data_IF_404167366860
#
_entry.id   IF_404167366860
#
_cell.length_a   1.000
_cell.length_b   1.000
_cell.length_c   1.000
_cell.angle_alpha   90.00
_cell.angle_beta   90.00
_cell.angle_gamma   90.00
#
_symmetry.space_group_name_H-M   'P 1'
#
loop_
_entity.id
_entity.type
_entity.pdbx_description
1 polymer ?
#
# COMPACT_ATOMS: atom_id res chain seq x y z
N UNK A 1 -19.45 49.43 6.76
CA UNK A 1 -18.38 47.57 6.12
C UNK A 1 -19.14 46.86 5.77
N UNK A 2 -18.91 46.71 4.42
CA UNK A 2 -19.95 45.20 4.05
C UNK A 2 -18.98 44.10 4.37
N UNK A 3 -19.59 43.11 4.89
CA UNK A 3 -19.23 41.81 5.49
C UNK A 3 -18.07 40.94 4.34
N UNK A 4 -17.23 40.32 4.77
CA UNK A 4 -16.46 39.39 3.71
C UNK A 4 -17.81 38.68 2.90
N UNK A 5 -17.55 38.27 2.02
CA UNK A 5 -18.09 37.38 1.17
C UNK A 5 -17.49 35.83 1.35
N UNK A 6 -18.28 34.97 1.80
CA UNK A 6 -17.46 33.99 2.35
C UNK A 6 -17.06 33.16 0.77
N UNK A 7 -15.99 32.54 0.52
CA UNK A 7 -15.19 32.21 -0.95
C UNK A 7 -16.46 30.62 -1.26
N UNK A 8 -17.13 31.04 -2.07
CA UNK A 8 -17.50 30.08 -2.96
C UNK A 8 -16.87 29.20 -4.15
N UNK A 9 -16.32 27.72 -3.97
CA UNK A 9 -15.43 27.82 -5.17
C UNK A 9 -16.03 27.37 -6.27
N UNK A 10 -17.54 27.11 -6.47
CA UNK A 10 -18.05 26.89 -7.19
C UNK A 10 -19.14 28.14 -8.20
N UNK A 11 -19.07 28.99 -7.10
CA UNK A 11 -19.44 30.11 -7.76
C UNK A 11 -19.21 31.00 -9.18
N UNK A 12 -18.27 30.35 -10.25
CA UNK A 12 -17.65 30.61 -11.25
C UNK A 12 -17.18 32.34 -11.50
N UNK A 13 -17.39 32.93 -10.63
CA UNK A 13 -16.91 34.83 -10.65
C UNK A 13 -15.25 34.41 -10.44
N UNK A 14 -15.29 35.30 -11.49
CA UNK A 14 -14.03 35.21 -12.28
C UNK A 14 -13.93 34.85 -13.63
N UNK A 15 -14.11 33.80 -14.26
CA UNK A 15 -14.11 33.28 -15.24
C UNK A 15 -15.51 33.33 -16.43
N UNK A 16 -15.27 34.88 -17.31
CA UNK A 16 -16.54 34.95 -18.08
C UNK A 16 -16.61 34.02 -18.58
N UNK A 17 -17.87 33.49 -19.29
CA UNK A 17 -18.41 32.29 -19.50
C UNK A 17 -18.24 33.32 -21.32
N UNK A 18 -17.39 33.60 -22.47
CA UNK A 18 -16.91 34.25 -23.20
C UNK A 18 -17.56 33.12 -24.44
N UNK A 19 -18.89 33.54 -24.86
CA UNK A 19 -19.43 33.06 -26.24
C UNK A 19 -18.79 32.97 -27.88
N UNK A 20 -17.34 34.14 -27.11
CA UNK A 20 -16.81 34.27 -28.15
C UNK A 20 -15.74 33.29 -29.19
N UNK A 21 -16.01 32.94 -30.52
CA UNK A 21 -15.21 32.27 -30.89
C UNK A 21 -14.10 32.13 -30.92
N UNK A 22 -12.83 31.09 -31.46
CA UNK A 22 -11.99 31.28 -31.02
C UNK A 22 -11.13 31.50 -31.98
N UNK A 23 -10.53 32.81 -32.05
CA UNK A 23 -9.79 33.49 -32.69
C UNK A 23 -8.40 32.87 -33.51
N UNK A 24 -8.18 31.24 -33.31
CA UNK A 24 -7.24 30.57 -34.11
C UNK A 24 -7.83 29.12 -33.95
N UNK A 25 -7.31 28.33 -35.02
CA UNK A 25 -7.54 27.13 -34.84
C UNK A 25 -6.87 26.31 -33.49
N UNK A 26 -5.60 27.09 -33.38
CA UNK A 26 -5.52 26.17 -32.20
C UNK A 26 -6.01 26.19 -30.74
N UNK A 27 -6.62 27.61 -30.74
CA UNK A 27 -7.58 27.40 -29.84
C UNK A 27 -9.00 26.77 -29.34
N UNK A 28 -9.02 26.67 -31.06
CA UNK A 28 -10.45 25.99 -30.61
C UNK A 28 -9.90 24.06 -30.79
N UNK A 29 -8.75 23.70 -30.85
CA UNK A 29 -8.40 22.57 -30.41
C UNK A 29 -8.13 22.38 -29.10
N UNK A 30 -7.75 23.38 -28.34
CA UNK A 30 -7.52 23.23 -27.60
C UNK A 30 -8.83 23.22 -26.16
N UNK A 31 -9.85 23.97 -26.75
CA UNK A 31 -11.28 23.86 -25.89
C UNK A 31 -11.64 22.62 -26.31
N UNK A 32 -11.30 22.20 -27.49
CA UNK A 32 -12.23 20.73 -27.78
C UNK A 32 -11.50 20.17 -26.89
N UNK A 33 -10.32 20.00 -26.30
CA UNK A 33 -9.49 19.13 -25.63
C UNK A 33 -9.69 18.93 -24.36
N UNK A 34 -10.22 20.81 -24.05
CA UNK A 34 -10.81 20.67 -22.40
C UNK A 34 -12.06 20.00 -22.40
N UNK A 35 -12.98 19.93 -23.07
CA UNK A 35 -14.32 19.77 -23.25
C UNK A 35 -14.28 17.70 -23.01
N UNK A 36 -13.49 16.85 -23.92
CA UNK A 36 -13.13 16.02 -23.77
C UNK A 36 -12.35 15.48 -22.28
N UNK A 37 -11.64 16.24 -21.55
CA UNK A 37 -11.37 16.04 -20.67
C UNK A 37 -12.63 16.06 -19.68
N UNK A 38 -13.45 17.16 -19.80
CA UNK A 38 -14.03 17.50 -18.72
C UNK A 38 -15.33 16.18 -18.66
N UNK A 39 -15.44 16.07 -19.92
CA UNK A 39 -16.50 14.85 -20.36
C UNK A 39 -16.31 13.53 -19.87
N UNK A 40 -14.83 13.00 -19.95
CA UNK A 40 -13.69 12.01 -19.26
C UNK A 40 -14.32 12.31 -17.75
N UNK A 41 -14.19 13.02 -17.14
CA UNK A 41 -14.07 13.12 -15.78
C UNK A 41 -15.44 13.16 -15.75
N UNK A 42 -16.46 13.62 -15.96
CA UNK A 42 -17.89 13.46 -15.74
C UNK A 42 -18.05 12.12 -16.01
N UNK A 43 -17.87 10.83 -17.06
CA UNK A 43 -18.38 9.40 -17.08
C UNK A 43 -17.36 8.94 -16.19
N UNK A 44 -16.24 9.38 -16.03
CA UNK A 44 -15.63 8.49 -14.56
C UNK A 44 -16.00 8.68 -13.16
N UNK A 45 -17.09 9.53 -12.55
CA UNK A 45 -17.62 10.03 -11.56
C UNK A 45 -18.81 9.40 -11.71
N UNK A 46 -19.68 9.09 -12.62
CA UNK A 46 -20.95 8.55 -13.40
C UNK A 46 -20.45 7.02 -12.93
N UNK A 47 -19.31 6.27 -13.65
CA UNK A 47 -18.99 4.91 -13.25
C UNK A 47 -19.20 5.05 -12.04
N UNK A 48 -18.30 5.80 -11.09
CA UNK A 48 -18.05 5.72 -9.93
C UNK A 48 -19.33 5.39 -8.80
N UNK A 49 -19.89 6.51 -9.11
CA UNK A 49 -21.02 6.75 -8.49
C UNK A 49 -22.57 5.11 -8.41
N UNK A 50 -22.17 4.78 -10.26
CA UNK A 50 -22.98 3.34 -9.93
C UNK A 50 -22.08 2.47 -9.20
N UNK A 51 -20.86 2.00 -9.88
CA UNK A 51 -20.46 0.91 -8.28
C UNK A 51 -20.89 1.42 -7.03
N UNK A 52 -20.50 2.16 -6.27
CA UNK A 52 -21.20 2.50 -4.95
C UNK A 52 -22.10 1.92 -4.79
N UNK A 53 -23.51 2.38 -5.80
CA UNK A 53 -24.61 2.11 -5.02
C UNK A 53 -25.07 0.49 -5.73
N UNK A 54 -24.51 -0.03 -6.56
CA UNK A 54 -24.25 -1.38 -6.77
C UNK A 54 -23.93 -2.14 -5.39
N UNK A 55 -22.20 -1.82 -4.96
CA UNK A 55 -21.83 -2.07 -3.62
C UNK A 55 -22.94 -2.06 -2.30
N UNK A 56 -23.54 -0.89 -2.54
CA UNK A 56 -24.52 -0.18 -1.52
C UNK A 56 -25.91 -1.50 -1.42
N UNK A 57 -26.04 -1.63 -2.48
CA UNK A 57 -27.22 -2.88 -2.62
C UNK A 57 -27.00 -3.93 -2.16
N UNK A 58 -25.86 -4.31 -2.66
CA UNK A 58 -25.18 -5.81 -2.30
C UNK A 58 -25.17 -6.00 -0.65
N UNK A 59 -24.53 -5.18 -0.07
CA UNK A 59 -24.25 -5.10 1.33
C UNK A 59 -25.93 -5.34 2.19
N UNK A 60 -26.75 -4.35 1.37
CA UNK A 60 -28.38 -4.67 2.10
C UNK A 60 -28.84 -5.73 1.72
N UNK A 61 -28.71 -6.42 0.70
CA UNK A 61 -29.01 -7.61 -0.09
C UNK A 61 -28.16 -8.90 1.24
N UNK A 62 -27.22 -8.62 1.79
CA UNK A 62 -26.44 -9.48 2.45
C UNK A 62 -26.63 -9.53 3.70
N UNK A 63 -27.20 -8.08 4.07
CA UNK A 63 -27.65 -7.95 5.71
C UNK A 63 -28.83 -8.48 5.90
N UNK A 64 -29.91 -8.52 4.88
CA UNK A 64 -31.07 -8.97 4.50
C UNK A 64 -31.19 -10.65 4.83
N UNK A 65 -30.16 -11.30 3.85
CA UNK A 65 -30.08 -12.68 4.06
C UNK A 65 -29.61 -13.62 5.70
N UNK A 66 -28.39 -12.71 6.16
CA UNK A 66 -27.91 -12.74 7.59
C UNK A 66 -29.35 -12.74 8.68
N UNK A 67 -30.11 -11.39 8.28
CA UNK A 67 -31.18 -11.32 8.88
C UNK A 67 -32.44 -12.56 9.10
N UNK A 68 -32.79 -13.15 7.86
CA UNK A 68 -33.27 -14.23 7.96
C UNK A 68 -32.90 -15.39 8.47
N UNK A 69 -31.70 -15.47 7.71
CA UNK A 69 -30.89 -17.04 9.00
C UNK A 69 -30.94 -16.94 10.18
N UNK A 70 -30.85 -15.80 10.70
CA UNK A 70 -30.91 -15.93 12.29
C UNK A 70 -32.33 -15.27 12.94
N UNK A 71 -33.14 -15.60 12.05
CA UNK A 71 -34.71 -15.59 12.74
C UNK A 71 -35.06 -17.15 12.51
N UNK A 72 -34.07 -18.37 11.51
CA UNK A 72 -34.84 -19.51 11.64
C UNK A 72 -33.90 -20.57 12.71
N UNK A 73 -33.20 -19.72 13.60
CA UNK A 73 -32.77 -20.63 14.87
C UNK A 73 -33.17 -19.93 16.38
N UNK A 74 -34.84 -19.16 16.19
CA UNK A 74 -35.19 -19.08 17.36
C UNK A 74 -36.24 -20.21 17.51
N UNK A 75 -36.10 -21.74 17.79
CA UNK A 75 -37.12 -22.53 18.21
C UNK A 75 -37.80 -22.16 19.21
N UNK A 76 -39.16 -21.88 18.87
CA UNK A 76 -40.72 -21.47 19.34
C UNK A 76 -40.39 -22.44 20.69
N UNK A 77 -40.13 -22.18 21.75
CA UNK A 77 -40.32 -22.72 23.15
C UNK A 77 -41.48 -22.80 23.36
N UNK A 78 -42.37 -23.39 22.45
CA UNK A 78 -43.71 -23.93 23.22
C UNK A 78 -43.58 -24.87 24.21
N UNK A 79 -42.69 -24.78 25.24
CA UNK A 79 -42.49 -25.95 25.92
C UNK A 79 -44.11 -25.43 27.10
N UNK A 80 -45.23 -25.57 27.57
CA UNK A 80 -46.00 -25.54 28.12
C UNK A 80 -45.20 -26.30 29.51
N UNK A 81 -45.24 -25.66 30.67
CA UNK A 81 -44.92 -25.95 31.79
C UNK A 81 -45.86 -27.32 32.58
N UNK A 82 -44.80 -27.98 32.01
CA UNK A 82 -44.76 -29.24 33.17
C UNK A 82 -43.86 -29.36 34.11
N UNK A 83 -43.76 -29.44 34.85
CA UNK A 83 -43.19 -29.47 36.37
C UNK A 83 -42.51 -30.82 36.63
N UNK A 84 -41.18 -31.25 35.91
CA UNK A 84 -40.51 -32.58 35.87
C UNK A 84 -39.88 -32.54 37.10
N UNK A 85 -40.11 -32.88 38.31
CA UNK A 85 -38.74 -32.54 39.00
C UNK A 85 -37.70 -33.92 39.00
N UNK A 86 -36.99 -33.77 38.55
CA UNK A 86 -35.57 -34.73 37.98
C UNK A 86 -34.69 -35.09 39.69
N UNK A 87 -35.52 -36.26 40.13
CA UNK A 87 -34.52 -36.57 41.26
C UNK A 87 -33.33 -37.63 40.73
N UNK A 88 -32.22 -36.88 41.47
CA UNK A 88 -30.98 -37.73 40.96
C UNK A 88 -30.66 -38.81 41.54
N UNK A 89 -30.29 -39.77 41.33
CA UNK A 89 -29.99 -40.89 42.07
C UNK A 89 -28.59 -41.14 41.83
N UNK A 90 -27.72 -41.42 43.24
CA UNK A 90 -26.67 -41.30 43.34
C UNK A 90 -26.42 -42.63 43.51
N UNK A 91 -25.40 -43.14 42.58
CA UNK A 91 -24.65 -44.76 42.71
C UNK A 91 -23.59 -44.51 42.24
N UNK A 92 -22.51 -45.45 42.69
CA UNK A 92 -21.41 -45.68 42.81
C UNK A 92 -20.34 -46.06 41.86
N UNK A 93 -18.95 -45.71 41.85
CA UNK A 93 -18.28 -46.29 41.67
C UNK A 93 -18.00 -47.47 40.32
N UNK A 94 -17.56 -47.84 39.40
CA UNK A 94 -16.66 -48.76 38.90
C UNK A 94 -16.05 -48.10 38.05
N UNK A 95 -14.60 -48.62 37.23
CA UNK A 95 -13.29 -48.52 36.87
C UNK A 95 -13.52 -48.32 35.54
N UNK A 96 -12.25 -48.02 34.44
CA UNK A 96 -11.64 -48.16 33.90
C UNK A 96 -11.84 -47.48 32.11
N UNK A 97 -10.70 -46.75 31.65
CA UNK A 97 -9.93 -46.88 30.78
C UNK A 97 -10.50 -46.96 29.08
N UNK A 98 -10.37 -45.57 28.85
CA UNK A 98 -9.73 -45.52 27.37
C UNK A 98 -9.48 -43.92 27.14
N UNK A 99 -8.67 -43.64 26.45
CA UNK A 99 -8.40 -42.19 25.91
C UNK A 99 -9.03 -41.87 24.19
N UNK A 100 -9.93 -41.15 24.32
CA UNK A 100 -10.04 -41.03 22.89
C UNK A 100 -9.25 -39.59 22.35
N UNK A 101 -9.26 -39.19 20.89
CA UNK A 101 -8.34 -38.43 20.70
C UNK A 101 -8.95 -37.04 20.68
N UNK A 102 -9.34 -35.70 20.94
CA UNK A 102 -9.89 -34.73 21.00
C UNK A 102 -8.99 -33.73 20.56
N UNK A 103 -9.26 -33.05 19.76
CA UNK A 103 -8.28 -32.17 19.49
C UNK A 103 -7.95 -30.76 20.13
N UNK A 104 -6.92 -30.36 20.12
CA UNK A 104 -6.36 -29.23 21.20
C UNK A 104 -7.25 -28.12 21.37
N UNK A 105 -7.82 -27.64 21.78
CA UNK A 105 -8.33 -25.81 21.93
C UNK A 105 -7.46 -25.58 22.81
N UNK A 106 -6.08 -24.86 21.73
CA UNK A 106 -5.58 -23.61 22.26
C UNK A 106 -6.25 -22.59 23.22
N UNK A 107 -6.48 -22.77 24.76
CA UNK A 107 -6.54 -21.38 25.39
C UNK A 107 -4.82 -20.41 25.91
N UNK A 108 -4.05 -20.09 24.93
CA UNK A 108 -2.76 -19.48 25.10
C UNK A 108 -2.98 -18.34 25.64
N UNK A 109 -3.23 -17.77 26.91
CA UNK A 109 -3.32 -16.43 27.32
C UNK A 109 -2.33 -15.36 26.45
N UNK A 110 -1.46 -16.16 25.86
CA UNK A 110 -0.75 -14.66 24.81
C UNK A 110 -1.44 -14.34 23.54
N UNK A 111 -2.64 -15.33 22.99
CA UNK A 111 -3.83 -14.55 22.31
C UNK A 111 -5.04 -13.41 22.59
N UNK A 112 -4.93 -13.53 23.88
CA UNK A 112 -5.49 -12.54 24.33
C UNK A 112 -4.86 -11.09 25.08
N UNK A 113 -3.79 -10.65 25.17
CA UNK A 113 -2.72 -9.68 25.03
C UNK A 113 -2.09 -8.98 23.69
N UNK A 114 -2.27 -9.94 22.90
CA UNK A 114 -2.14 -9.70 21.61
C UNK A 114 -3.22 -9.00 20.97
N UNK A 115 -4.56 -9.46 21.43
CA UNK A 115 -5.76 -8.84 20.65
C UNK A 115 -5.58 -7.19 21.25
N UNK A 116 -5.75 -6.83 22.95
CA UNK A 116 -5.80 -5.94 23.37
C UNK A 116 -4.66 -5.22 22.94
N UNK A 117 -3.37 -5.20 22.36
CA UNK A 117 -2.67 -4.37 22.03
C UNK A 117 -2.67 -3.86 20.13
N UNK A 118 -3.16 -4.52 19.72
CA UNK A 118 -3.97 -4.38 18.56
C UNK A 118 -5.12 -3.02 18.32
N UNK A 119 -5.70 -3.48 19.54
CA UNK A 119 -6.77 -2.57 19.52
C UNK A 119 -6.25 -0.84 20.45
N UNK A 120 -5.48 -1.13 21.30
CA UNK A 120 -4.72 -0.09 21.96
C UNK A 120 -3.96 0.76 20.88
N UNK A 121 -3.31 0.54 20.09
CA UNK A 121 -2.91 0.82 18.83
C UNK A 121 -3.35 1.65 17.76
N UNK A 122 -4.47 0.84 17.52
CA UNK A 122 -5.70 1.58 16.62
C UNK A 122 -6.16 2.46 17.59
N UNK A 123 -6.28 3.08 18.92
CA UNK A 123 -7.10 3.78 19.35
C UNK A 123 -5.39 5.58 19.38
N UNK A 124 -4.72 4.72 19.42
CA UNK A 124 -3.19 6.06 19.28
C UNK A 124 -3.26 6.32 17.95
N UNK A 125 -3.47 5.42 16.84
CA UNK A 125 -3.14 6.40 15.16
C UNK A 125 -4.49 7.17 14.85
N UNK A 126 -5.74 6.52 15.85
CA UNK A 126 -6.99 7.30 15.37
C UNK A 126 -7.15 8.98 16.14
N UNK A 127 -6.06 8.91 17.05
CA UNK A 127 -5.95 10.55 18.30
C UNK A 127 -4.65 11.29 17.57
N UNK A 128 -4.08 10.91 16.83
CA UNK A 128 -3.10 12.05 16.45
C UNK A 128 -3.76 12.86 15.13
N UNK A 129 -5.10 12.16 14.47
CA UNK A 129 -5.26 12.93 13.12
C UNK A 129 -6.20 13.76 13.25
N UNK A 130 -6.56 14.29 14.58
CA UNK A 130 -7.27 15.53 14.61
C UNK A 130 -6.96 17.05 15.07
N UNK A 131 -5.64 17.12 15.41
CA UNK A 131 -4.98 18.12 15.66
C UNK A 131 -4.02 18.49 14.55
N UNK A 132 -4.24 19.06 13.37
CA UNK A 132 -3.32 19.79 12.57
C UNK A 132 -3.65 20.82 11.77
N UNK A 133 -4.11 21.98 12.93
CA UNK A 133 -4.37 23.36 11.57
C UNK A 133 -2.94 24.01 11.55
N UNK A 134 -2.90 24.58 10.50
CA UNK A 134 -2.22 25.32 9.53
C UNK A 134 -0.50 25.78 9.14
N UNK A 135 0.17 25.36 8.34
CA UNK A 135 1.20 26.23 7.23
C UNK A 135 2.41 24.75 7.59
N UNK A 136 2.46 24.49 5.98
CA UNK A 136 3.69 23.26 6.07
C UNK A 136 5.05 23.86 6.03
N UNK A 137 5.84 24.20 7.08
CA UNK A 137 6.91 24.23 7.25
C UNK A 137 7.78 23.19 6.54
N UNK A 138 8.42 23.64 5.07
CA UNK A 138 9.43 22.68 4.10
C UNK A 138 10.53 21.20 4.87
N UNK A 139 10.97 21.90 5.78
CA UNK A 139 11.79 21.23 6.40
C UNK A 139 11.21 20.39 7.80
N UNK A 140 9.52 20.42 8.08
CA UNK A 140 8.71 19.18 9.14
C UNK A 140 8.24 18.16 7.93
N UNK A 141 8.24 18.46 6.90
CA UNK A 141 7.86 17.62 5.35
C UNK A 141 8.98 16.89 5.03
N UNK A 142 10.44 17.01 5.37
CA UNK A 142 11.50 15.92 4.88
C UNK A 142 11.31 15.18 6.63
N UNK A 143 11.29 15.78 7.39
CA UNK A 143 11.26 15.12 8.65
C UNK A 143 9.98 13.91 8.86
N UNK A 144 9.23 13.84 8.60
CA UNK A 144 7.61 13.77 8.44
C UNK A 144 7.80 12.30 7.42
N UNK A 145 8.62 12.47 6.19
CA UNK A 145 8.64 11.70 5.24
C UNK A 145 9.84 10.67 5.72
N UNK A 146 10.68 11.32 5.92
CA UNK A 146 11.93 10.56 6.77
C UNK A 146 11.56 9.22 7.30
N UNK A 147 11.07 10.00 8.72
CA UNK A 147 10.01 9.12 9.80
C UNK A 147 8.88 7.76 9.37
N UNK A 148 8.40 8.51 8.80
CA UNK A 148 7.28 7.32 8.18
C UNK A 148 7.86 5.97 7.30
N UNK A 149 9.07 6.70 6.58
CA UNK A 149 9.83 5.84 6.06
C UNK A 149 10.53 4.28 6.64
N UNK A 150 10.32 5.34 8.01
CA UNK A 150 11.62 4.28 8.73
C UNK A 150 10.41 3.38 9.56
N UNK A 151 9.39 3.20 9.88
CA UNK A 151 8.14 2.61 10.93
C UNK A 151 7.55 1.80 10.24
N UNK A 152 7.95 1.28 8.65
CA UNK A 152 6.65 0.53 8.03
C UNK A 152 7.15 -1.11 8.33
N UNK A 153 6.67 -1.97 8.90
CA UNK A 153 6.99 -3.00 9.39
C UNK A 153 6.24 -4.33 8.52
N UNK A 154 5.26 -3.60 7.59
CA UNK A 154 4.66 -4.73 6.58
C UNK A 154 5.46 -5.08 5.20
N UNK A 155 5.99 -5.70 5.43
CA UNK A 155 6.99 -6.00 3.90
C UNK A 155 5.77 -6.17 2.48
N UNK A 156 4.88 -7.00 2.94
CA UNK A 156 3.56 -7.77 1.92
C UNK A 156 2.67 -6.93 1.19
N UNK A 157 3.00 -5.19 1.61
CA UNK A 157 2.18 -4.20 0.65
C UNK A 157 2.80 -3.70 -0.41
N UNK A 158 2.43 -4.12 -1.68
CA UNK A 158 2.87 -3.36 -3.07
C UNK A 158 2.30 -1.98 -3.31
N UNK A 159 1.13 -1.93 -2.93
CA UNK A 159 1.01 -0.56 -2.47
C UNK A 159 1.36 0.78 -2.15
N UNK A 160 2.38 0.55 -1.57
CA UNK A 160 3.58 1.05 -1.50
C UNK A 160 4.33 1.78 -2.86
N UNK A 161 4.61 1.30 -3.60
CA UNK A 161 5.29 1.37 -4.99
C UNK A 161 4.41 1.96 -5.59
N UNK A 162 2.75 1.92 -5.63
CA UNK A 162 1.45 2.13 -6.57
C UNK A 162 1.87 3.91 -6.89
N UNK A 163 2.18 4.96 -5.90
CA UNK A 163 2.63 5.97 -5.87
C UNK A 163 4.12 6.19 -6.64
N UNK A 164 4.87 5.79 -6.59
CA UNK A 164 6.18 5.39 -7.51
C UNK A 164 5.78 5.46 -8.95
N UNK A 165 5.24 4.64 -9.40
CA UNK A 165 4.60 3.73 -10.52
C UNK A 165 3.47 4.49 -11.37
N UNK A 166 2.50 5.25 -10.40
CA UNK A 166 1.85 5.55 -11.21
C UNK A 166 1.49 6.81 -11.85
N UNK A 167 1.38 6.76 -13.35
CA UNK A 167 1.72 8.11 -14.03
C UNK A 167 0.63 9.08 -13.41
N UNK A 168 -0.09 8.99 -13.07
CA UNK A 168 -1.09 10.65 -12.84
C UNK A 168 -0.34 11.53 -11.35
N UNK A 169 0.69 10.68 -10.84
CA UNK A 169 1.62 11.32 -9.85
C UNK A 169 2.59 12.19 -10.58
N UNK A 170 2.90 12.13 -11.76
CA UNK A 170 4.26 13.28 -12.56
C UNK A 170 4.66 14.53 -11.82
N UNK A 171 3.49 14.75 -10.59
CA UNK A 171 3.88 16.24 -9.71
C UNK A 171 4.53 15.70 -8.77
N UNK A 172 4.57 14.88 -8.30
CA UNK A 172 4.95 13.92 -6.98
C UNK A 172 7.28 13.95 -7.41
N UNK A 173 7.30 13.04 -8.27
CA UNK A 173 8.32 13.04 -8.42
C UNK A 173 9.51 13.92 -9.21
N UNK A 174 8.98 14.97 -9.95
CA UNK A 174 9.51 16.04 -10.52
C UNK A 174 9.82 16.15 -9.16
N UNK A 175 9.21 17.10 -8.08
CA UNK A 175 9.07 17.94 -7.44
C UNK A 175 10.28 17.33 -6.10
N UNK A 176 10.22 16.38 -5.85
CA UNK A 176 11.52 15.81 -4.63
C UNK A 176 12.69 16.05 -5.64
N UNK A 177 12.99 15.49 -6.69
CA UNK A 177 14.30 15.90 -7.62
C UNK A 177 14.75 17.29 -7.66
N UNK A 178 13.96 18.45 -7.97
CA UNK A 178 14.18 20.06 -8.10
C UNK A 178 14.61 20.10 -6.84
N UNK A 179 14.03 19.99 -5.63
CA UNK A 179 14.53 20.53 -4.59
C UNK A 179 15.85 20.46 -4.02
N UNK A 180 16.18 19.57 -4.70
CA UNK A 180 17.79 18.62 -3.81
C UNK A 180 19.24 19.70 -5.05
N UNK A 181 19.11 20.44 -5.78
CA UNK A 181 19.30 20.98 -6.92
C UNK A 181 20.56 22.14 -5.92
N UNK A 182 20.44 22.32 -4.37
CA UNK A 182 20.79 23.06 -4.01
C UNK A 182 22.11 22.63 -3.33
N UNK A 183 23.02 23.34 -4.40
CA UNK A 183 24.51 23.94 -3.82
C UNK A 183 25.70 22.97 -3.52
N UNK A 184 25.52 21.23 -3.15
CA UNK A 184 26.31 20.87 -2.84
C UNK A 184 26.91 19.71 -4.12
N UNK A 185 27.90 19.38 -4.32
CA UNK A 185 28.66 18.25 -5.55
C UNK A 185 27.70 16.97 -4.71
N UNK A 186 27.25 16.52 -5.66
CA UNK A 186 25.95 15.40 -6.05
C UNK A 186 27.51 13.94 -5.50
N UNK A 187 27.57 13.92 -4.20
CA UNK A 187 28.67 12.23 -3.92
C UNK A 187 27.44 10.97 -4.37
N UNK A 188 28.13 10.12 -5.11
CA UNK A 188 27.56 8.99 -5.36
C UNK A 188 27.12 8.04 -4.03
N UNK A 189 26.41 7.10 -4.00
CA UNK A 189 25.97 6.06 -3.23
C UNK A 189 27.45 5.53 -2.54
N UNK A 190 27.94 4.84 -3.26
CA UNK A 190 29.28 4.44 -3.06
C UNK A 190 30.40 5.04 -2.25
N UNK A 191 30.39 6.43 -2.92
CA UNK A 191 31.36 7.42 -1.97
C UNK A 191 30.61 7.86 -0.95
N UNK A 192 29.70 7.76 -0.29
CA UNK A 192 28.99 8.12 1.07
C UNK A 192 29.05 6.86 1.86
N UNK A 193 28.82 5.17 1.03
CA UNK A 193 28.83 4.46 1.88
C UNK A 193 29.44 3.42 1.40
N UNK A 194 30.33 3.09 0.88
CA UNK A 194 31.23 2.25 0.43
C UNK A 194 30.93 1.46 -0.89
N UNK A 195 31.89 0.86 -1.25
CA UNK A 195 30.78 -0.06 -2.65
C UNK A 195 30.11 -1.32 -2.16
N UNK A 196 28.96 -1.43 -2.74
CA UNK A 196 27.80 -2.52 -2.42
C UNK A 196 28.78 -3.91 -2.36
N UNK A 197 28.44 -4.61 -1.52
CA UNK A 197 29.06 -5.33 -1.58
C UNK A 197 27.40 -7.23 -2.37
N UNK A 198 27.29 -7.15 -3.46
CA UNK A 198 26.18 -7.56 -4.44
C UNK A 198 26.43 -8.77 -4.39
N UNK A 199 27.99 -9.68 -4.11
CA UNK A 199 28.40 -11.01 -4.73
C UNK A 199 27.38 -12.32 -3.94
N UNK A 200 27.31 -11.26 -2.57
CA UNK A 200 26.41 -12.83 -1.27
C UNK A 200 24.70 -12.50 -2.07
N UNK A 201 24.25 -11.75 -2.33
CA UNK A 201 22.93 -11.75 -3.23
C UNK A 201 22.84 -12.32 -4.26
N UNK A 202 23.78 -12.29 -5.24
CA UNK A 202 23.94 -12.62 -6.68
C UNK A 202 24.27 -14.35 -6.05
N UNK A 203 24.77 -14.87 -5.51
CA UNK A 203 24.76 -16.22 -4.86
C UNK A 203 23.84 -16.83 -4.62
N UNK A 204 23.27 -15.88 -3.47
CA UNK A 204 21.20 -16.69 -3.08
C UNK A 204 20.57 -16.28 -4.38
N UNK A 205 20.63 -15.82 -5.03
CA UNK A 205 19.65 -15.77 -6.13
C UNK A 205 20.16 -17.20 -7.33
N UNK A 206 21.69 -17.17 -7.66
CA UNK A 206 21.83 -18.77 -7.85
C UNK A 206 21.45 -19.80 -7.30
N UNK A 207 20.94 -19.93 -5.74
CA UNK A 207 20.58 -21.14 -5.73
C UNK A 207 19.18 -21.57 -5.90
N UNK A 208 18.48 -20.68 -6.90
CA UNK A 208 17.05 -21.00 -6.72
C UNK A 208 17.30 -21.86 -8.41
N UNK A 209 16.79 -22.94 -8.19
CA UNK A 209 16.91 -23.88 -9.50
C UNK A 209 16.77 -22.93 -10.97
N UNK A 210 15.34 -22.08 -11.08
CA UNK A 210 14.76 -21.46 -12.10
C UNK A 210 16.27 -19.93 -12.39
N UNK A 211 16.93 -20.09 -11.62
CA UNK A 211 17.71 -18.86 -11.94
C UNK A 211 19.20 -19.35 -12.06
N UNK A 212 19.73 -20.44 -11.82
CA UNK A 212 21.17 -21.12 -11.03
C UNK A 212 21.96 -20.68 -12.90
N UNK A 213 21.61 -20.73 -14.08
CA UNK A 213 22.45 -20.48 -15.11
C UNK A 213 21.40 -19.08 -15.85
N UNK A 214 21.00 -18.53 -15.41
CA UNK A 214 20.17 -17.01 -15.85
C UNK A 214 21.14 -15.63 -16.01
N UNK A 215 21.80 -15.34 -16.77
CA UNK A 215 22.76 -14.41 -17.19
C UNK A 215 21.84 -13.19 -16.87
N UNK A 216 20.21 -12.90 -16.93
CA UNK A 216 19.29 -11.69 -16.62
C UNK A 216 20.01 -11.87 -14.76
N UNK A 217 20.22 -12.67 -13.92
CA UNK A 217 20.87 -12.57 -12.62
C UNK A 217 22.05 -11.45 -12.66
N UNK A 218 23.05 -11.48 -13.20
CA UNK A 218 24.22 -10.55 -13.25
C UNK A 218 24.06 -9.08 -13.97
N UNK A 219 23.06 -9.44 -15.07
CA UNK A 219 22.93 -8.02 -15.54
C UNK A 219 21.89 -7.32 -14.47
N UNK A 220 20.87 -8.00 -13.91
CA UNK A 220 20.37 -7.73 -13.31
C UNK A 220 21.24 -6.86 -11.76
N UNK A 221 22.25 -7.54 -11.31
CA UNK A 221 23.31 -7.56 -10.27
C UNK A 221 23.92 -6.27 -10.30
N UNK A 222 24.52 -5.95 -11.87
CA UNK A 222 25.46 -5.45 -12.56
C UNK A 222 24.94 -3.97 -12.64
N UNK A 223 23.49 -3.99 -12.68
CA UNK A 223 22.58 -2.50 -12.72
C UNK A 223 22.52 -1.87 -11.25
N UNK A 224 22.23 -2.62 -10.18
CA UNK A 224 22.11 -2.08 -9.00
C UNK A 224 23.37 -1.63 -8.50
N UNK A 225 24.61 -2.29 -9.08
CA UNK A 225 25.90 -1.81 -8.67
C UNK A 225 26.71 0.00 -9.59
N UNK A 226 25.88 -0.58 -10.99
CA UNK A 226 26.09 0.95 -11.60
C UNK A 226 25.30 1.73 -10.86
N UNK A 227 24.09 1.76 -10.59
CA UNK A 227 22.88 2.37 -9.71
C UNK A 227 23.80 2.89 -8.57
N UNK A 228 24.51 2.31 -8.12
CA UNK A 228 25.14 2.88 -7.07
C UNK A 228 26.59 4.28 -6.99
N UNK A 229 26.63 4.21 -8.20
CA UNK A 229 27.77 4.69 -8.84
C UNK A 229 27.55 5.81 -9.29
N UNK A 230 25.85 6.07 -9.62
CA UNK A 230 25.79 7.29 -10.72
C UNK A 230 25.37 8.62 -9.49
N UNK A 231 25.81 9.82 -10.28
CA UNK A 231 25.61 10.96 -9.54
C UNK A 231 24.56 11.26 -10.31
N UNK A 232 23.99 11.43 -11.97
CA UNK A 232 22.99 11.63 -12.70
C UNK A 232 22.02 11.35 -12.57
N UNK A 233 20.84 12.39 -12.01
CA UNK A 233 19.71 11.99 -11.75
C UNK A 233 18.79 11.43 -12.87
N UNK A 234 19.58 11.87 -14.44
CA UNK A 234 19.06 11.46 -15.26
C UNK A 234 18.86 10.36 -15.78
N UNK A 235 20.20 9.65 -15.31
CA UNK A 235 20.92 8.44 -15.80
C UNK A 235 20.44 7.70 -14.56
N UNK A 236 20.47 7.91 -13.59
CA UNK A 236 20.10 7.20 -12.29
C UNK A 236 18.07 6.68 -12.44
N UNK A 237 17.29 7.86 -12.99
CA UNK A 237 16.36 7.49 -13.52
C UNK A 237 16.29 6.33 -14.81
N UNK A 238 17.00 6.75 -15.64
CA UNK A 238 17.08 5.56 -16.92
C UNK A 238 17.53 4.02 -15.97
N UNK A 239 18.50 3.99 -15.38
CA UNK A 239 19.39 2.55 -14.67
C UNK A 239 17.99 1.89 -13.88
N UNK A 240 17.00 2.97 -12.91
CA UNK A 240 15.93 2.32 -12.03
C UNK A 240 15.07 1.44 -13.34
N UNK A 241 14.66 2.31 -14.32
CA UNK A 241 13.64 2.05 -15.07
C UNK A 241 14.22 0.76 -15.76
N UNK A 242 15.21 0.33 -16.05
CA UNK A 242 15.72 -0.55 -16.89
C UNK A 242 15.89 -2.22 -15.37
N UNK A 243 16.15 -1.42 -14.48
CA UNK A 243 16.76 -2.81 -13.23
C UNK A 243 15.10 -2.53 -13.05
N UNK A 244 14.09 -2.31 -13.11
CA UNK A 244 12.68 -2.85 -12.88
C UNK A 244 11.96 -3.48 -14.30
N UNK A 245 12.43 -3.51 -15.34
CA UNK A 245 12.34 -4.13 -15.77
C UNK A 245 12.85 -6.17 -15.74
N UNK A 246 13.87 -5.48 -15.84
CA UNK A 246 15.12 -7.25 -15.21
C UNK A 246 14.59 -8.03 -14.09
N UNK A 247 14.05 -7.07 -13.73
CA UNK A 247 13.55 -7.24 -12.23
C UNK A 247 12.20 -8.33 -12.44
N UNK A 248 11.29 -7.67 -13.22
CA UNK A 248 10.32 -8.34 -14.39
C UNK A 248 10.58 -9.59 -15.08
N UNK A 249 11.64 -9.49 -15.67
CA UNK A 249 12.46 -10.82 -16.79
C UNK A 249 12.81 -11.69 -15.51
N UNK A 250 13.31 -11.59 -14.63
CA UNK A 250 13.31 -12.49 -13.83
C UNK A 250 12.25 -13.12 -12.84
N UNK A 251 11.09 -12.51 -12.59
CA UNK A 251 9.82 -12.75 -11.67
C UNK A 251 9.75 -14.15 -13.15
N UNK A 252 8.92 -13.38 -13.89
CA UNK A 252 8.38 -14.17 -15.61
C UNK A 252 9.53 -15.38 -15.10
N UNK A 253 11.23 -15.97 -15.57
CA UNK A 253 11.58 -16.86 -15.22
C UNK A 253 11.28 -17.89 -14.06
N UNK A 254 11.39 -17.05 -13.00
CA UNK A 254 10.95 -17.83 -11.95
C UNK A 254 9.34 -19.04 -11.57
N UNK A 255 10.13 -19.66 -11.18
CA UNK A 255 8.46 -20.82 -10.83
C UNK A 255 8.00 -19.95 -9.65
N UNK A 256 6.83 -20.44 -9.27
CA UNK A 256 6.09 -19.18 -8.07
C UNK A 256 6.20 -19.96 -6.70
N UNK A 257 7.21 -21.08 -6.50
CA UNK A 257 7.88 -21.09 -5.14
C UNK A 257 9.40 -19.84 -5.45
N UNK A 258 9.94 -19.75 -6.11
CA UNK A 258 11.41 -19.10 -6.70
C UNK A 258 11.17 -17.82 -6.56
N UNK A 259 9.58 -17.05 -6.89
CA UNK A 259 9.12 -15.71 -7.03
C UNK A 259 9.36 -15.22 -5.49
N UNK A 260 8.73 -16.16 -4.68
CA UNK A 260 8.53 -15.73 -2.74
C UNK A 260 10.56 -15.41 -2.42
N UNK A 261 10.88 -16.72 -2.84
CA UNK A 261 12.28 -16.59 -2.62
C UNK A 261 13.52 -15.75 -2.74
N UNK A 262 12.82 -14.84 -4.36
CA UNK A 262 13.46 -13.76 -4.97
C UNK A 262 12.91 -12.54 -4.02
N UNK A 263 11.75 -12.59 -3.74
CA UNK A 263 10.99 -11.23 -2.76
C UNK A 263 11.82 -11.31 -1.64
N UNK A 264 12.28 -12.51 -1.20
CA UNK A 264 13.39 -12.34 0.57
C UNK A 264 14.30 -11.93 0.06
N UNK A 265 14.68 -12.53 -0.34
CA UNK A 265 16.42 -12.34 -0.96
C UNK A 265 16.27 -10.40 -0.86
N UNK A 266 15.62 -10.11 -2.25
CA UNK A 266 15.37 -8.32 -2.13
C UNK A 266 15.28 -8.02 -1.43
N UNK A 267 14.38 -8.18 -0.07
CA UNK A 267 13.86 -7.36 1.43
C UNK A 267 15.26 -7.79 2.18
N UNK A 268 15.86 -8.93 2.07
CA UNK A 268 17.39 -8.86 2.63
C UNK A 268 18.44 -8.04 2.50
N UNK A 269 18.57 -7.72 1.19
CA UNK A 269 19.58 -7.50 0.69
C UNK A 269 19.46 -5.73 0.25
N UNK A 270 17.95 -5.21 0.78
CA UNK A 270 17.03 -3.75 0.49
C UNK A 270 17.81 -3.73 2.17
N UNK A 271 17.49 -4.37 3.19
CA UNK A 271 17.52 -3.96 4.63
C UNK A 271 19.27 -3.46 4.66
N UNK A 272 20.17 -4.74 4.17
CA UNK A 272 21.27 -4.26 4.22
C UNK A 272 22.06 -3.41 3.98
N UNK A 273 21.71 -2.97 2.63
CA UNK A 273 22.31 -1.73 2.02
C UNK A 273 21.18 -0.70 1.79
N UNK A 274 20.48 -0.42 2.85
CA UNK A 274 19.30 0.56 3.04
C UNK A 274 19.76 1.61 2.72
N UNK A 275 21.41 2.58 3.90
CA UNK A 275 21.71 3.55 3.81
C UNK A 275 21.57 3.97 1.84
N UNK A 276 22.85 3.06 1.00
CA UNK A 276 22.57 3.08 -0.30
C UNK A 276 21.79 3.30 -1.19
N UNK A 277 20.53 2.76 -0.94
CA UNK A 277 18.83 3.14 -1.64
C UNK A 277 18.47 4.33 -1.00
N UNK A 278 18.16 4.90 0.23
CA UNK A 278 17.83 6.18 1.03
C UNK A 278 18.13 7.36 0.27
N UNK A 279 18.59 7.31 -0.74
CA UNK A 279 19.02 8.41 -1.48
C UNK A 279 18.36 8.38 -2.14
N UNK A 280 17.89 6.82 -3.14
CA UNK A 280 17.44 6.36 -4.42
C UNK A 280 15.85 6.94 -4.10
N UNK A 281 15.69 6.22 -2.91
CA UNK A 281 14.24 6.08 -2.33
C UNK A 281 13.75 7.94 -2.21
N UNK A 282 14.20 8.62 -1.15
CA UNK A 282 14.24 9.93 -0.62
C UNK A 282 14.33 11.02 -2.59
N UNK A 283 14.78 9.94 -3.09
CA UNK A 283 15.02 11.31 -4.70
C UNK A 283 14.27 10.85 -5.26
N UNK A 284 13.16 9.93 -5.46
CA UNK A 284 12.00 9.14 -6.47
C UNK A 284 11.20 9.63 -5.22
#
# INVERSE_FOLDING_TARGET
>A
MSEPRMYDPYSGRGRRKTNVPPSTGHQAMMREKQRLFRQRKQNYLENLERHCKEQESEIKQLRTQLADWLSLDSPSNSSKSGSVVLQIPESPMHNELHPSPSAPRCANPDCQALRTEIVALRKLVFSENVNASNQPDNDKIISVVAKTALTSTNPFNDANYEWLINPKNKLGFNKIFHALDSTAVPLSSEQLHGPIDIENFRKTLRTLDSLKESITVDNYCDMLVSLSRETDIKRMRQLFLRIMREKNRIMDLCTVIDRVKFGEAGIEYRNNFRPHFVGFILYT
#
